data_IF_567462216873
#
_entry.id   IF_567462216873
#
_cell.length_a   1.000
_cell.length_b   1.000
_cell.length_c   1.000
_cell.angle_alpha   90.00
_cell.angle_beta   90.00
_cell.angle_gamma   90.00
#
_symmetry.space_group_name_H-M   'P 1'
#
loop_
_entity.id
_entity.type
_entity.pdbx_description
1 polymer ?
#
# COMPACT_ATOMS: atom_id res chain seq x y z
N UNK A 1 -12.80 3.34 -8.53
CA UNK A 1 -12.62 2.24 -9.76
C UNK A 1 -11.22 1.80 -9.18
N UNK A 2 -10.78 0.64 -9.52
CA UNK A 2 -9.86 -0.38 -9.48
C UNK A 2 -9.07 -0.97 -10.29
N UNK A 3 -8.22 -0.93 -10.98
CA UNK A 3 -7.44 -2.00 -11.88
C UNK A 3 -6.87 -3.14 -10.73
N UNK A 4 -6.97 -4.02 -11.68
CA UNK A 4 -6.43 -5.36 -10.58
C UNK A 4 -5.55 -5.94 -12.03
N UNK A 5 -4.47 -6.17 -11.76
CA UNK A 5 -4.06 -7.30 -12.63
C UNK A 5 -4.44 -8.65 -12.87
N UNK A 6 -4.61 -9.84 -13.96
CA UNK A 6 -5.29 -11.09 -14.24
C UNK A 6 -4.23 -11.96 -13.53
N UNK A 7 -2.67 -11.33 -14.14
CA UNK A 7 -1.83 -12.30 -13.81
C UNK A 7 -1.72 -12.90 -12.18
N UNK A 8 -1.46 -12.02 -11.39
CA UNK A 8 -1.21 -11.99 -10.21
C UNK A 8 -2.49 -11.42 -9.30
N UNK A 9 -3.36 -10.97 -9.15
CA UNK A 9 -4.37 -10.65 -8.94
C UNK A 9 -4.19 -9.37 -8.05
N UNK A 10 -3.69 -8.45 -8.50
CA UNK A 10 -2.66 -7.58 -7.58
C UNK A 10 -3.59 -5.95 -8.11
N UNK A 11 -3.92 -4.96 -7.36
CA UNK A 11 -3.81 -3.86 -7.47
C UNK A 11 -2.78 -3.36 -8.29
N UNK A 12 -3.08 -2.14 -9.49
CA UNK A 12 -1.80 -1.69 -9.84
C UNK A 12 -2.08 -0.28 -10.32
N UNK A 13 -3.75 0.01 -10.04
CA UNK A 13 -4.56 1.61 -10.01
C UNK A 13 -5.12 1.42 -9.17
N UNK A 14 -5.68 2.74 -8.72
CA UNK A 14 -7.26 2.90 -7.68
C UNK A 14 -7.44 4.21 -7.93
N UNK A 15 -8.69 4.73 -8.32
CA UNK A 15 -9.18 6.11 -8.49
C UNK A 15 -10.27 6.01 -6.84
N UNK A 16 -9.99 7.09 -6.02
CA UNK A 16 -10.43 7.57 -4.99
C UNK A 16 -11.71 8.92 -5.60
N UNK A 17 -12.90 8.84 -5.36
CA UNK A 17 -13.70 9.83 -5.27
C UNK A 17 -13.84 10.30 -4.01
N UNK A 18 -14.70 12.08 -4.42
CA UNK A 18 -14.88 12.72 -3.14
C UNK A 18 -16.60 12.78 -2.62
N UNK A 19 -16.85 13.24 -2.43
CA UNK A 19 -18.66 12.95 -1.42
C UNK A 19 -19.63 13.75 -2.67
N UNK A 20 -18.95 13.76 -3.86
CA UNK A 20 -19.75 14.91 -4.79
C UNK A 20 -19.04 13.93 -5.85
N UNK A 21 -18.29 12.73 -5.90
CA UNK A 21 -18.35 12.05 -7.25
C UNK A 21 -17.06 12.51 -8.20
N UNK A 22 -16.35 13.39 -8.01
CA UNK A 22 -15.42 14.14 -8.48
C UNK A 22 -13.94 13.25 -8.08
N UNK A 23 -13.04 13.04 -8.69
CA UNK A 23 -11.81 12.54 -8.89
C UNK A 23 -10.87 13.33 -7.70
N UNK A 24 -10.30 12.30 -6.68
CA UNK A 24 -10.01 13.55 -5.82
C UNK A 24 -8.72 12.77 -5.21
N UNK A 25 -8.61 11.32 -5.66
CA UNK A 25 -7.05 10.99 -5.39
C UNK A 25 -7.03 9.60 -6.43
N UNK A 26 -5.23 9.54 -7.02
CA UNK A 26 -5.19 8.32 -7.75
C UNK A 26 -4.23 8.13 -7.26
N UNK A 27 -3.90 6.26 -7.18
CA UNK A 27 -3.05 5.64 -6.70
C UNK A 27 -2.74 4.68 -7.64
N UNK A 28 -1.12 4.59 -8.07
CA UNK A 28 -0.27 4.19 -9.18
C UNK A 28 0.53 3.17 -8.23
N UNK A 29 0.54 1.44 -8.44
CA UNK A 29 1.27 0.53 -8.10
C UNK A 29 1.93 -0.01 -8.75
N UNK A 30 3.47 0.04 -8.57
CA UNK A 30 4.57 -0.52 -9.06
C UNK A 30 5.52 -1.43 -8.42
N UNK A 31 6.49 -2.21 -9.33
CA UNK A 31 7.85 -2.85 -8.65
C UNK A 31 6.85 -3.75 -7.29
N UNK A 32 5.97 -4.78 -8.25
CA UNK A 32 5.25 -6.03 -7.89
C UNK A 32 6.03 -7.21 -8.64
N UNK A 33 6.76 -8.06 -7.29
CA UNK A 33 7.55 -8.93 -7.54
C UNK A 33 6.85 -10.11 -6.45
N UNK A 34 7.53 -11.48 -6.54
CA UNK A 34 7.29 -12.15 -5.50
C UNK A 34 8.03 -12.27 -4.39
N UNK A 35 7.47 -12.21 -2.61
CA UNK A 35 8.90 -12.36 -1.88
C UNK A 35 7.78 -13.44 -1.00
N UNK A 36 8.97 -14.03 -0.66
CA UNK A 36 8.67 -15.58 0.11
C UNK A 36 7.38 -16.37 -0.35
N UNK A 37 7.24 -16.49 -2.05
CA UNK A 37 6.01 -16.99 -2.47
C UNK A 37 4.18 -15.96 -2.45
N UNK A 38 4.86 -14.66 -2.00
CA UNK A 38 3.34 -13.61 -2.20
C UNK A 38 3.61 -12.39 -2.78
N UNK A 39 2.80 -12.44 -3.72
CA UNK A 39 2.59 -11.43 -4.38
C UNK A 39 2.92 -10.14 -3.58
N UNK A 40 3.92 -9.26 -4.31
CA UNK A 40 4.06 -8.20 -3.07
C UNK A 40 4.53 -6.88 -3.69
N UNK A 41 3.70 -5.53 -3.30
CA UNK A 41 4.17 -4.29 -3.93
C UNK A 41 5.02 -3.80 -3.46
N UNK A 42 6.39 -3.21 -4.15
CA UNK A 42 7.61 -2.55 -3.29
C UNK A 42 7.13 -0.55 -3.67
N UNK A 43 6.47 -0.10 -4.78
CA UNK A 43 6.33 1.33 -4.94
C UNK A 43 4.63 1.73 -5.27
N UNK A 44 4.26 2.28 -4.36
CA UNK A 44 3.23 3.24 -4.06
C UNK A 44 3.33 4.78 -4.33
N UNK A 45 2.72 5.03 -5.73
CA UNK A 45 2.73 6.38 -5.52
C UNK A 45 1.02 7.07 -5.46
N UNK A 46 0.88 8.01 -4.41
CA UNK A 46 -0.74 8.17 -4.81
C UNK A 46 -0.75 9.93 -4.91
N UNK A 47 -1.46 10.65 -6.24
CA UNK A 47 -1.47 11.96 -6.07
C UNK A 47 -2.61 12.15 -6.10
N UNK A 48 -2.83 13.34 -5.28
CA UNK A 48 -4.29 14.42 -5.30
C UNK A 48 -4.46 15.13 -6.40
N UNK A 49 -5.47 14.47 -7.50
CA UNK A 49 -5.25 15.32 -9.02
C UNK A 49 -6.03 16.50 -8.77
N UNK A 50 -6.96 16.82 -7.46
CA UNK A 50 -7.12 18.27 -7.51
C UNK A 50 -6.03 19.21 -7.64
N UNK A 51 -5.09 18.96 -6.23
CA UNK A 51 -3.95 19.72 -5.93
C UNK A 51 -3.03 19.16 -6.41
N UNK A 52 -2.28 18.85 -6.98
CA UNK A 52 -1.33 18.17 -7.65
C UNK A 52 -0.23 17.76 -6.78
N UNK A 53 -0.58 17.74 -5.31
CA UNK A 53 0.58 17.04 -4.19
C UNK A 53 0.47 15.57 -4.69
N UNK A 54 1.88 15.09 -4.22
CA UNK A 54 2.40 13.56 -4.61
C UNK A 54 3.55 12.84 -3.07
N UNK A 55 2.49 11.79 -2.41
CA UNK A 55 3.14 11.17 -1.66
C UNK A 55 3.69 9.73 -2.37
N UNK A 56 5.39 9.31 -1.88
CA UNK A 56 5.68 7.93 -2.70
C UNK A 56 5.98 7.67 -1.58
N UNK A 57 5.31 6.41 -1.40
CA UNK A 57 5.41 5.02 -0.41
C UNK A 57 6.57 4.14 -1.11
N UNK A 58 7.91 3.72 -0.51
CA UNK A 58 8.60 2.88 -0.95
C UNK A 58 8.61 1.55 -0.15
N UNK A 59 9.31 0.52 -0.25
CA UNK A 59 8.98 -0.75 0.83
C UNK A 59 9.69 -1.70 0.52
N UNK A 60 11.08 -1.69 1.12
CA UNK A 60 11.95 -2.43 1.33
C UNK A 60 12.24 -3.23 2.21
N UNK A 61 12.89 -4.86 1.90
CA UNK A 61 13.33 -5.79 3.08
C UNK A 61 11.88 -6.43 3.58
N UNK A 62 10.77 -6.24 2.35
CA UNK A 62 10.08 -7.17 3.45
C UNK A 62 9.50 -8.85 3.13
N UNK A 63 9.02 -9.21 4.38
CA UNK A 63 9.22 -10.52 4.56
C UNK A 63 7.70 -10.78 5.25
N UNK A 64 7.70 -11.99 5.17
CA UNK A 64 6.36 -13.01 5.22
C UNK A 64 7.00 -14.28 6.44
N UNK A 65 5.69 -14.87 7.19
CA UNK A 65 5.65 -15.93 8.11
C UNK A 65 6.73 -15.71 8.56
N UNK A 66 7.07 -14.80 9.45
CA UNK A 66 8.40 -14.24 11.03
C UNK A 66 7.41 -14.58 11.92
N UNK A 67 7.88 -14.94 12.63
CA UNK A 67 7.29 -15.46 14.01
C UNK A 67 7.17 -14.10 14.60
N UNK A 68 6.03 -13.63 15.20
CA UNK A 68 5.97 -12.14 15.74
C UNK A 68 5.48 -12.56 17.35
N UNK A 69 6.37 -11.87 18.27
CA UNK A 69 5.40 -11.92 19.71
C UNK A 69 4.17 -11.47 19.46
N UNK A 70 2.61 -11.74 20.39
CA UNK A 70 1.36 -11.04 19.92
C UNK A 70 1.40 -10.05 20.94
N UNK A 71 2.90 -9.31 22.23
CA UNK A 71 2.63 -8.52 22.72
C UNK A 71 3.10 -7.31 22.34
N UNK A 72 3.73 -7.02 20.63
CA UNK A 72 4.35 -6.40 19.87
C UNK A 72 2.60 -5.57 19.08
N UNK A 73 1.78 -6.07 19.35
CA UNK A 73 0.59 -5.11 18.85
C UNK A 73 -0.19 -4.73 20.63
N UNK A 74 0.26 -4.44 21.06
CA UNK A 74 -0.47 -3.30 22.37
C UNK A 74 0.18 -2.44 22.71
N UNK A 75 -1.17 -1.51 23.05
CA UNK A 75 -0.91 -0.07 23.10
C UNK A 75 0.27 0.16 24.22
N UNK A 76 0.48 -0.78 25.05
CA UNK A 76 1.89 -0.11 26.67
C UNK A 76 2.97 -0.49 25.27
N UNK A 77 3.12 -1.22 24.19
CA UNK A 77 4.72 -1.50 23.89
C UNK A 77 4.28 -0.50 22.56
N UNK A 78 3.44 0.28 22.10
CA UNK A 78 3.28 1.22 20.99
C UNK A 78 4.01 2.78 22.29
N UNK A 79 3.81 2.67 23.41
CA UNK A 79 4.25 3.86 23.85
C UNK A 79 5.99 3.47 24.48
N UNK A 80 6.34 2.22 24.75
CA UNK A 80 7.91 1.89 25.65
C UNK A 80 8.23 2.21 23.96
N UNK A 81 7.82 2.29 22.65
CA UNK A 81 8.93 2.24 21.96
C UNK A 81 9.91 0.26 21.43
N UNK A 82 10.05 0.49 20.07
CA UNK A 82 10.55 -1.03 20.11
C UNK A 82 12.19 -0.42 20.79
#
# INVERSE_FOLDING_TARGET
VTWVRQDCLMAVKAEYYDKLNKLHRRLTISNINKVQGFWTMHHMQMENVQTGHKTIIRMDNQKFNIKLSPNLFTVSQLEKGL
#
